data_IF_707741123171
#
_entry.id   IF_707741123171
#
_cell.length_a   1.000
_cell.length_b   1.000
_cell.length_c   1.000
_cell.angle_alpha   90.00
_cell.angle_beta   90.00
_cell.angle_gamma   90.00
#
_symmetry.space_group_name_H-M   'P 1'
#
loop_
_entity.id
_entity.type
_entity.pdbx_description
1 polymer ?
#
# COMPACT_ATOMS: atom_id res chain seq x y z
N UNK A 1 -38.07 -7.92 -9.18
CA UNK A 1 -37.85 -7.21 -8.37
C UNK A 1 -38.11 -7.21 -6.95
N UNK A 2 -39.73 -6.67 -6.97
CA UNK A 2 -39.94 -6.35 -5.50
C UNK A 2 -39.80 -7.39 -4.60
N UNK A 3 -40.83 -8.75 -5.07
CA UNK A 3 -39.97 -9.91 -4.09
C UNK A 3 -39.06 -10.64 -4.00
N UNK A 4 -38.00 -10.03 -4.76
CA UNK A 4 -36.09 -10.78 -4.90
C UNK A 4 -35.44 -9.93 -3.79
N UNK A 5 -36.00 -8.68 -4.01
CA UNK A 5 -35.72 -7.51 -2.60
C UNK A 5 -35.81 -7.71 -1.52
N UNK A 6 -36.94 -7.94 -0.89
CA UNK A 6 -37.52 -8.43 -0.04
C UNK A 6 -36.91 -10.12 0.87
N UNK A 7 -36.59 -11.06 -0.12
CA UNK A 7 -35.59 -12.19 0.24
C UNK A 7 -34.41 -11.73 0.58
N UNK A 8 -33.66 -10.97 -0.34
CA UNK A 8 -32.34 -10.15 -0.01
C UNK A 8 -32.50 -9.49 1.67
N UNK A 9 -33.51 -8.91 2.17
CA UNK A 9 -33.79 -8.30 3.27
C UNK A 9 -33.64 -9.49 4.26
N UNK A 10 -34.79 -10.17 3.71
CA UNK A 10 -34.98 -11.56 5.29
C UNK A 10 -33.50 -12.12 5.03
N UNK A 11 -32.72 -12.33 4.17
CA UNK A 11 -31.40 -13.38 4.56
C UNK A 11 -30.15 -12.62 4.91
N UNK A 12 -30.51 -11.26 4.37
CA UNK A 12 -29.78 -10.20 5.43
C UNK A 12 -29.98 -10.25 6.38
N UNK A 13 -30.81 -9.86 7.21
CA UNK A 13 -31.33 -10.28 8.61
C UNK A 13 -30.96 -11.06 9.29
N UNK A 14 -31.66 -12.74 8.79
CA UNK A 14 -30.94 -13.90 9.08
C UNK A 14 -29.62 -13.75 9.62
N UNK A 15 -28.71 -13.26 9.04
CA UNK A 15 -27.16 -13.37 8.63
C UNK A 15 -26.53 -12.25 9.80
N UNK A 16 -27.36 -11.15 9.82
CA UNK A 16 -27.19 -10.39 11.28
C UNK A 16 -27.41 -10.90 12.01
N UNK A 17 -28.51 -11.21 12.61
CA UNK A 17 -28.93 -11.84 13.93
C UNK A 17 -28.12 -12.82 14.69
N UNK A 18 -27.31 -13.83 13.22
CA UNK A 18 -26.89 -14.68 13.45
C UNK A 18 -25.54 -14.21 13.86
N UNK A 19 -24.79 -13.54 13.34
CA UNK A 19 -23.31 -12.75 13.65
C UNK A 19 -23.69 -12.03 14.80
N UNK A 20 -24.55 -11.32 14.91
CA UNK A 20 -24.56 -10.35 16.25
C UNK A 20 -24.92 -11.09 17.70
N UNK A 21 -25.43 -12.73 17.10
CA UNK A 21 -25.53 -13.28 18.40
C UNK A 21 -24.36 -13.87 18.72
N UNK A 22 -23.22 -14.61 18.02
CA UNK A 22 -22.50 -14.71 18.34
C UNK A 22 -21.40 -13.39 19.15
N UNK A 23 -21.62 -12.46 18.81
CA UNK A 23 -20.83 -11.25 19.18
C UNK A 23 -21.51 -11.30 20.70
N UNK A 24 -22.59 -11.83 21.12
CA UNK A 24 -22.85 -11.56 22.52
C UNK A 24 -22.14 -11.02 23.46
N UNK A 25 -22.26 -10.20 24.89
CA UNK A 25 -21.06 -9.57 25.56
C UNK A 25 -20.03 -9.39 25.22
N UNK A 26 -19.66 -9.16 24.58
CA UNK A 26 -17.97 -8.49 24.07
C UNK A 26 -18.41 -7.04 24.25
N UNK A 27 -19.10 -6.30 23.90
CA UNK A 27 -19.08 -4.94 24.17
C UNK A 27 -19.15 -5.27 25.84
N UNK A 28 -19.76 -5.56 26.55
CA UNK A 28 -20.07 -5.74 28.14
C UNK A 28 -18.95 -5.67 28.90
N UNK A 29 -18.00 -7.34 28.08
CA UNK A 29 -17.14 -7.41 28.68
C UNK A 29 -15.38 -6.61 28.45
N UNK A 30 -15.62 -5.85 27.58
CA UNK A 30 -14.79 -4.85 27.30
C UNK A 30 -14.78 -3.53 28.43
N UNK A 31 -16.30 -3.06 28.09
CA UNK A 31 -16.48 -1.96 28.72
C UNK A 31 -16.05 -2.42 30.20
N UNK A 32 -16.54 -4.03 30.96
CA UNK A 32 -16.64 -4.15 32.23
C UNK A 32 -14.94 -4.40 32.73
N UNK A 33 -14.06 -4.70 31.65
CA UNK A 33 -12.76 -4.96 32.19
C UNK A 33 -11.93 -3.49 31.74
N UNK A 34 -12.52 -1.94 30.92
CA UNK A 34 -11.97 -1.09 31.36
C UNK A 34 -12.60 -0.19 32.71
N UNK A 35 -13.68 -0.50 33.17
CA UNK A 35 -14.53 0.00 34.40
C UNK A 35 -12.72 -0.57 35.61
N UNK A 36 -13.24 -2.08 35.42
CA UNK A 36 -12.28 -2.67 36.44
C UNK A 36 -10.78 -2.56 36.76
N UNK A 37 -10.27 -1.93 35.34
CA UNK A 37 -8.98 -1.34 35.14
C UNK A 37 -8.49 0.08 36.46
N UNK A 38 -9.73 0.49 35.63
CA UNK A 38 -9.17 2.49 35.73
C UNK A 38 -9.42 1.94 37.61
N UNK A 39 -10.90 1.29 38.20
CA UNK A 39 -11.02 1.00 40.00
C UNK A 39 -9.74 0.80 40.44
N UNK A 40 -9.14 0.11 39.99
CA UNK A 40 -8.06 -0.57 40.55
C UNK A 40 -6.75 0.92 40.81
N UNK A 41 -6.90 1.31 39.13
CA UNK A 41 -5.71 2.28 38.95
C UNK A 41 -6.45 3.68 40.09
N UNK A 42 -7.25 3.33 40.50
CA UNK A 42 -7.98 5.08 41.37
C UNK A 42 -8.54 6.23 40.56
N UNK A 43 -8.50 5.62 39.49
CA UNK A 43 -8.76 6.40 37.95
C UNK A 43 -10.01 6.57 37.44
N UNK A 44 -11.42 6.04 38.68
CA UNK A 44 -12.16 5.76 38.61
C UNK A 44 -13.03 6.64 38.08
N UNK A 45 -13.83 7.65 37.41
CA UNK A 45 -15.10 8.48 36.46
C UNK A 45 -14.13 9.43 36.05
N UNK A 46 -12.69 9.26 35.41
CA UNK A 46 -11.78 10.12 34.98
C UNK A 46 -12.00 10.50 33.00
N UNK A 47 -11.77 11.33 32.58
CA UNK A 47 -11.54 11.73 31.36
C UNK A 47 -10.56 10.69 30.98
N UNK A 48 -9.89 9.81 31.55
CA UNK A 48 -9.36 8.48 30.80
C UNK A 48 -10.00 7.23 30.65
N UNK A 49 -10.99 7.54 31.51
CA UNK A 49 -11.94 6.15 31.38
C UNK A 49 -13.18 6.45 30.64
N UNK A 50 -13.74 8.07 30.74
CA UNK A 50 -14.79 8.21 29.29
C UNK A 50 -14.36 8.33 28.19
N UNK A 51 -12.90 8.17 27.57
CA UNK A 51 -12.13 8.42 26.34
C UNK A 51 -12.02 6.56 25.88
N UNK A 52 -11.94 5.84 26.78
CA UNK A 52 -11.56 4.07 26.16
C UNK A 52 -12.66 3.67 26.43
N UNK A 53 -14.18 4.44 27.31
CA UNK A 53 -15.21 3.23 27.22
C UNK A 53 -15.87 3.95 26.09
N UNK A 54 -15.23 5.19 25.29
CA UNK A 54 -15.77 6.04 24.14
C UNK A 54 -15.41 5.00 22.45
N UNK A 55 -13.73 4.78 23.37
CA UNK A 55 -13.27 4.19 22.01
C UNK A 55 -13.61 2.69 21.80
N UNK A 56 -14.33 1.88 23.41
CA UNK A 56 -14.19 0.69 23.01
C UNK A 56 -16.23 0.26 22.17
N UNK A 57 -17.08 2.05 22.66
CA UNK A 57 -18.28 1.64 22.06
C UNK A 57 -18.45 1.69 20.04
N UNK A 58 -16.99 2.88 19.91
CA UNK A 58 -17.05 3.48 18.59
C UNK A 58 -16.45 2.16 18.10
N UNK A 59 -14.95 1.41 18.13
CA UNK A 59 -14.78 0.19 17.89
C UNK A 59 -16.55 -0.86 17.67
N UNK A 60 -17.04 -0.72 18.38
CA UNK A 60 -17.73 -1.85 18.52
C UNK A 60 -19.11 -1.00 17.20
N UNK A 61 -19.50 -0.48 16.85
CA UNK A 61 -20.27 0.45 15.90
C UNK A 61 -19.42 0.47 14.79
N UNK A 62 -18.25 0.27 14.46
CA UNK A 62 -17.49 -0.32 13.11
C UNK A 62 -17.58 -1.36 12.69
N UNK A 63 -17.38 -2.38 13.88
CA UNK A 63 -17.22 -3.68 13.57
C UNK A 63 -19.33 -4.36 13.46
N UNK A 64 -19.93 -4.11 14.09
CA UNK A 64 -21.22 -4.64 13.74
C UNK A 64 -21.72 -3.94 12.43
N UNK A 65 -21.21 -2.96 12.00
CA UNK A 65 -21.72 -1.89 10.67
C UNK A 65 -20.78 -2.92 9.25
N UNK A 66 -19.38 -3.41 9.67
CA UNK A 66 -18.86 -4.02 8.59
C UNK A 66 -19.30 -5.49 8.39
N UNK A 67 -19.80 -6.06 9.83
CA UNK A 67 -21.06 -7.28 10.11
C UNK A 67 -22.22 -7.45 8.80
N UNK A 68 -22.29 -5.91 8.76
CA UNK A 68 -24.26 -5.70 8.26
C UNK A 68 -24.03 -5.78 6.73
N UNK A 69 -22.85 -4.77 6.51
CA UNK A 69 -22.46 -4.70 5.09
C UNK A 69 -22.12 -6.41 4.51
N UNK A 70 -21.46 -6.90 5.26
CA UNK A 70 -20.75 -8.26 4.61
C UNK A 70 -22.25 -9.30 4.27
N UNK A 71 -23.13 -8.86 5.40
CA UNK A 71 -24.35 -10.08 5.49
C UNK A 71 -25.13 -9.44 4.52
N UNK A 72 -25.27 -8.37 4.21
CA UNK A 72 -26.15 -7.44 2.86
C UNK A 72 -26.18 -8.40 1.85
N UNK A 73 -24.40 -8.42 1.30
CA UNK A 73 -23.46 -8.21 -0.05
C UNK A 73 -23.82 -10.25 0.27
N UNK A 74 -23.64 -10.63 1.41
CA UNK A 74 -23.82 -12.21 1.05
C UNK A 74 -25.51 -12.90 0.73
N UNK A 75 -26.09 -12.10 1.57
CA UNK A 75 -27.47 -12.09 1.22
C UNK A 75 -27.73 -11.85 -0.93
N UNK A 76 -27.07 -10.76 -0.98
CA UNK A 76 -27.57 -10.64 -2.48
C UNK A 76 -26.93 -11.48 -3.51
N UNK A 77 -25.54 -12.71 -3.10
CA UNK A 77 -24.84 -12.81 -3.65
C UNK A 77 -25.34 -14.05 -4.10
N UNK A 78 -26.28 -14.48 -3.06
CA UNK A 78 -27.13 -16.04 -2.88
C UNK A 78 -28.12 -15.92 -3.50
N UNK A 79 -28.92 -14.93 -3.68
CA UNK A 79 -30.20 -14.81 -4.20
C UNK A 79 -29.60 -14.20 -5.54
N UNK A 80 -29.24 -13.88 -5.78
CA UNK A 80 -28.47 -13.12 -7.78
C UNK A 80 -29.66 -12.54 -8.28
N UNK A 81 -30.19 -11.00 -7.40
CA UNK A 81 -30.75 -10.27 -8.03
C UNK A 81 -30.73 -9.45 -9.40
N UNK A 82 -31.24 -9.17 -10.02
CA UNK A 82 -30.87 -8.44 -11.24
C UNK A 82 -30.00 -7.00 -10.65
N UNK A 83 -28.71 -6.29 -11.25
CA UNK A 83 -27.97 -5.20 -11.16
C UNK A 83 -28.98 -4.21 -11.92
N UNK A 84 -29.08 -3.58 -11.14
CA UNK A 84 -29.85 -2.11 -11.55
C UNK A 84 -28.74 -0.73 -11.21
N UNK A 85 -29.37 0.52 -11.83
CA UNK A 85 -28.63 1.68 -11.61
C UNK A 85 -28.85 2.48 -10.40
N UNK A 86 -30.15 1.78 -9.50
CA UNK A 86 -30.05 2.35 -8.29
C UNK A 86 -29.58 1.06 -6.99
N UNK A 87 -29.08 -0.25 -7.56
CA UNK A 87 -28.73 -1.19 -6.97
C UNK A 87 -27.64 -0.22 -5.62
N UNK A 88 -26.73 0.34 -5.90
CA UNK A 88 -25.86 0.84 -4.59
C UNK A 88 -27.01 1.83 -3.96
N UNK A 89 -27.92 2.77 -4.17
CA UNK A 89 -28.43 3.57 -3.54
C UNK A 89 -29.43 2.52 -2.33
N UNK A 90 -30.11 1.44 -3.38
CA UNK A 90 -30.64 0.19 -2.33
C UNK A 90 -29.95 -0.05 -1.44
N UNK A 91 -28.58 -0.57 -1.52
CA UNK A 91 -27.66 -1.16 -0.74
C UNK A 91 -27.27 0.18 0.52
N UNK A 92 -26.98 1.13 0.12
CA UNK A 92 -26.56 2.22 1.21
C UNK A 92 -27.49 2.40 2.42
N UNK A 93 -28.58 2.55 1.38
CA UNK A 93 -29.93 2.36 2.47
C UNK A 93 -30.53 1.66 3.38
N UNK A 94 -30.11 0.31 2.95
CA UNK A 94 -30.35 -0.61 3.54
C UNK A 94 -29.27 -0.94 4.50
N UNK A 95 -27.97 -1.02 4.37
CA UNK A 95 -27.30 -0.85 5.58
C UNK A 95 -27.02 0.64 6.37
N UNK A 96 -26.99 1.52 6.10
CA UNK A 96 -27.75 2.54 6.84
C UNK A 96 -28.51 2.48 8.30
N UNK A 97 -29.24 2.18 7.60
CA UNK A 97 -31.04 1.36 8.80
C UNK A 97 -30.36 0.50 9.77
N UNK A 98 -29.72 -0.33 9.23
CA UNK A 98 -28.95 -1.15 10.17
C UNK A 98 -27.97 -0.39 10.92
N UNK A 99 -26.83 0.28 10.48
CA UNK A 99 -25.90 1.17 11.27
C UNK A 99 -27.01 2.23 12.54
N UNK A 100 -27.97 2.68 12.07
CA UNK A 100 -28.85 3.79 12.90
C UNK A 100 -29.37 2.50 14.20
N UNK A 101 -29.77 1.60 13.58
CA UNK A 101 -30.11 0.14 14.66
C UNK A 101 -29.05 -0.03 15.92
N UNK A 102 -27.83 0.02 15.34
CA UNK A 102 -26.46 -0.78 16.14
C UNK A 102 -25.91 0.56 16.63
N UNK A 103 -26.27 1.97 16.48
CA UNK A 103 -25.76 3.46 17.65
C UNK A 103 -26.91 3.45 18.27
N UNK A 104 -28.52 3.16 18.43
CA UNK A 104 -28.88 3.37 19.23
C UNK A 104 -29.15 2.07 20.17
N UNK A 105 -29.12 0.65 20.16
CA UNK A 105 -28.50 -0.34 20.69
C UNK A 105 -27.43 0.02 21.59
N UNK A 106 -25.75 0.62 21.28
CA UNK A 106 -25.33 0.71 21.87
C UNK A 106 -25.25 2.06 22.49
N UNK A 107 -25.94 3.45 22.28
CA UNK A 107 -26.52 3.98 23.10
C UNK A 107 -27.44 3.67 24.30
N UNK A 108 -28.38 2.80 23.75
CA UNK A 108 -28.93 2.35 25.26
C UNK A 108 -28.51 1.50 25.67
N UNK A 109 -27.27 0.62 25.55
CA UNK A 109 -26.74 0.17 26.89
C UNK A 109 -25.37 0.69 27.26
N UNK A 110 -24.97 2.37 26.80
CA UNK A 110 -24.47 2.42 27.22
C UNK A 110 -25.25 3.49 28.56
N UNK A 111 -26.30 4.21 28.60
CA UNK A 111 -27.10 4.70 28.95
C UNK A 111 -27.72 3.58 30.10
N UNK A 112 -28.19 2.45 30.07
CA UNK A 112 -28.48 1.71 31.22
C UNK A 112 -26.84 1.69 31.83
N UNK A 113 -26.04 1.28 31.51
CA UNK A 113 -24.95 1.57 32.33
C UNK A 113 -24.21 2.26 32.87
N UNK A 114 -24.56 3.38 32.33
CA UNK A 114 -24.24 4.68 33.17
C UNK A 114 -25.73 5.23 33.82
N UNK A 115 -26.43 4.83 33.74
CA UNK A 115 -27.76 5.26 34.53
C UNK A 115 -27.74 5.53 36.14
N UNK A 116 -26.47 5.11 36.93
CA UNK A 116 -25.71 5.39 38.23
C UNK A 116 -25.01 6.37 38.49
N UNK A 117 -23.66 6.57 37.17
CA UNK A 117 -22.65 7.01 37.46
C UNK A 117 -22.65 8.56 36.89
N UNK A 118 -22.59 9.97 37.70
CA UNK A 118 -22.86 11.06 36.88
C UNK A 118 -21.78 11.09 35.89
N UNK A 119 -21.71 10.82 34.73
CA UNK A 119 -20.52 10.39 33.49
C UNK A 119 -20.98 11.84 32.44
N UNK A 120 -20.53 11.95 31.79
CA UNK A 120 -20.42 13.38 30.89
C UNK A 120 -21.76 12.95 29.58
N UNK A 121 -22.37 13.57 29.34
CA UNK A 121 -23.67 13.52 28.29
C UNK A 121 -23.16 12.99 26.53
N UNK A 122 -21.78 13.98 26.73
CA UNK A 122 -21.42 13.42 25.20
C UNK A 122 -20.97 11.87 25.02
N UNK A 123 -20.85 11.38 26.13
CA UNK A 123 -20.54 9.87 25.66
C UNK A 123 -21.66 8.75 25.14
N UNK A 124 -23.21 9.27 25.45
CA UNK A 124 -24.19 9.20 24.44
C UNK A 124 -24.58 9.75 23.17
N UNK A 125 -23.29 10.36 22.61
CA UNK A 125 -23.91 10.76 21.38
C UNK A 125 -22.60 10.38 20.25
N UNK A 126 -23.12 9.39 19.51
CA UNK A 126 -22.78 8.57 18.38
C UNK A 126 -22.33 8.93 16.90
N UNK A 127 -23.66 9.82 16.71
CA UNK A 127 -23.49 10.59 15.52
C UNK A 127 -22.33 10.76 14.31
N UNK A 128 -20.95 11.86 15.32
CA UNK A 128 -19.59 11.85 14.52
C UNK A 128 -19.13 10.18 14.21
N UNK A 129 -19.61 9.32 14.84
CA UNK A 129 -19.15 7.95 14.51
C UNK A 129 -20.35 7.25 13.48
N UNK A 130 -21.20 7.24 13.88
CA UNK A 130 -22.33 6.75 12.71
C UNK A 130 -21.59 7.26 11.37
N UNK A 131 -21.58 9.04 11.24
CA UNK A 131 -21.43 9.86 10.07
C UNK A 131 -19.94 9.12 9.01
N UNK A 132 -18.49 8.48 9.93
CA UNK A 132 -18.00 8.00 9.82
C UNK A 132 -18.13 6.51 9.18
N UNK A 133 -18.76 5.97 9.57
CA UNK A 133 -18.82 4.50 9.58
C UNK A 133 -19.88 4.80 8.02
N UNK A 134 -20.80 5.26 7.92
CA UNK A 134 -21.90 5.60 6.64
C UNK A 134 -21.16 6.01 5.54
N UNK A 135 -20.22 6.86 5.52
CA UNK A 135 -19.44 7.15 4.33
C UNK A 135 -18.29 6.20 4.23
N UNK A 136 -17.54 5.46 5.17
CA UNK A 136 -16.91 4.19 4.88
C UNK A 136 -17.55 3.20 4.36
N UNK A 137 -18.76 2.34 4.95
CA UNK A 137 -19.45 1.65 3.77
C UNK A 137 -20.24 2.02 2.66
N UNK A 138 -20.27 3.27 3.06
CA UNK A 138 -21.16 3.86 1.24
C UNK A 138 -20.30 3.89 0.37
N UNK A 139 -18.74 4.06 0.44
CA UNK A 139 -17.99 3.61 -0.84
C UNK A 139 -17.64 2.17 -0.97
N UNK A 140 -17.58 1.53 -0.10
CA UNK A 140 -17.68 -0.27 -0.13
C UNK A 140 -19.06 -0.43 -0.90
N UNK A 141 -19.95 -0.58 -0.84
CA UNK A 141 -21.05 -0.33 -1.47
C UNK A 141 -21.02 -0.09 -3.24
N UNK A 142 -20.15 1.17 -3.33
CA UNK A 142 -20.71 1.36 -4.70
C UNK A 142 -19.44 0.99 -5.74
N UNK A 143 -18.41 0.75 -4.84
CA UNK A 143 -17.43 -0.37 -5.77
C UNK A 143 -18.15 -1.80 -5.56
N UNK A 144 -18.74 -2.30 -5.01
CA UNK A 144 -19.22 -3.24 -4.93
C UNK A 144 -19.76 -3.60 -6.15
N UNK A 145 -21.12 -2.42 -6.20
CA UNK A 145 -22.11 -2.35 -7.43
C UNK A 145 -21.19 -2.40 -9.02
N UNK A 146 -20.71 -1.26 -8.37
CA UNK A 146 -19.77 -1.18 -9.90
C UNK A 146 -18.48 -2.80 -10.55
N UNK A 147 -18.44 -3.43 -9.73
CA UNK A 147 -17.84 -4.59 -9.73
C UNK A 147 -18.59 -5.11 -10.59
N UNK A 148 -20.09 -5.38 -9.99
CA UNK A 148 -21.09 -6.18 -10.87
C UNK A 148 -21.56 -5.90 -11.85
N UNK A 149 -21.51 -4.40 -11.95
CA UNK A 149 -22.16 -4.02 -13.33
C UNK A 149 -20.86 -4.10 -14.37
N UNK A 150 -20.00 -3.85 -14.34
CA UNK A 150 -18.68 -4.02 -14.97
C UNK A 150 -18.89 -5.48 -15.16
N UNK A 151 -18.45 -6.68 -14.58
CA UNK A 151 -18.89 -7.87 -14.90
C UNK A 151 -20.19 -8.35 -15.71
N UNK A 152 -21.25 -7.69 -15.60
CA UNK A 152 -22.58 -8.13 -16.35
C UNK A 152 -22.49 -7.05 -17.71
N UNK A 153 -21.57 -6.21 -17.78
CA UNK A 153 -21.35 -5.33 -19.07
C UNK A 153 -20.03 -6.63 -19.85
N UNK A 154 -19.03 -7.27 -19.64
CA UNK A 154 -18.58 -8.45 -20.08
C UNK A 154 -19.11 -8.97 -20.18
N UNK A 155 -19.83 -10.04 -19.58
CA UNK A 155 -21.05 -11.02 -19.73
C UNK A 155 -21.77 -10.56 -21.20
N UNK A 156 -21.79 -9.46 -21.44
CA UNK A 156 -22.73 -9.19 -22.70
C UNK A 156 -22.15 -8.77 -23.45
N UNK A 157 -21.21 -8.03 -23.51
CA UNK A 157 -19.55 -8.10 -24.58
C UNK A 157 -19.64 -9.64 -25.17
N UNK A 158 -19.27 -10.45 -24.51
CA UNK A 158 -18.87 -11.82 -24.87
C UNK A 158 -20.13 -12.59 -26.13
N UNK A 159 -21.56 -11.90 -25.94
CA UNK A 159 -22.07 -12.40 -26.56
C UNK A 159 -22.45 -11.78 -28.09
N UNK A 160 -21.97 -10.76 -28.02
CA UNK A 160 -21.70 -9.70 -29.11
C UNK A 160 -20.42 -9.93 -30.37
N UNK A 161 -20.51 -10.34 -31.70
CA UNK A 161 -19.22 -10.40 -32.59
C UNK A 161 -19.38 -9.05 -32.62
N UNK A 162 -17.89 -8.79 -32.75
CA UNK A 162 -17.10 -7.35 -32.56
C UNK A 162 -17.26 -6.64 -33.18
N UNK A 163 -18.60 -5.22 -33.10
CA UNK A 163 -18.32 -4.16 -33.53
C UNK A 163 -18.26 -3.23 -32.44
N UNK A 164 -17.77 -2.23 -32.68
CA UNK A 164 -16.74 -1.33 -31.58
C UNK A 164 -16.63 -1.52 -30.28
N UNK A 165 -15.45 -1.84 -29.93
CA UNK A 165 -14.89 -1.29 -29.11
C UNK A 165 -14.40 0.11 -29.13
N UNK A 166 -15.08 1.13 -27.73
CA UNK A 166 -14.15 2.19 -27.80
C UNK A 166 -12.63 2.04 -27.28
N UNK A 167 -12.33 2.43 -28.25
CA UNK A 167 -10.06 2.56 -27.93
C UNK A 167 -10.22 3.32 -26.75
N UNK A 168 -9.88 3.55 -25.63
CA UNK A 168 -9.14 4.56 -24.75
C UNK A 168 -7.93 5.06 -24.96
N UNK A 169 -7.68 5.68 -25.53
CA UNK A 169 -6.05 6.79 -26.22
C UNK A 169 -5.60 6.54 -25.34
N UNK A 170 -4.37 6.51 -25.80
CA UNK A 170 -3.13 6.62 -24.60
C UNK A 170 -2.87 7.80 -23.41
N UNK A 171 -3.87 9.01 -24.07
CA UNK A 171 -3.39 9.68 -22.86
C UNK A 171 -4.45 9.58 -21.83
N UNK A 172 -5.41 8.93 -21.73
CA UNK A 172 -6.63 8.53 -21.07
C UNK A 172 -5.77 7.47 -20.18
N UNK A 173 -5.59 6.64 -20.58
CA UNK A 173 -4.77 6.16 -19.60
C UNK A 173 -3.67 6.23 -18.78
N UNK A 174 -2.89 7.34 -18.85
CA UNK A 174 -1.67 7.68 -18.46
C UNK A 174 -2.09 9.18 -17.49
N UNK A 175 -3.29 9.65 -17.52
CA UNK A 175 -4.31 10.70 -16.63
C UNK A 175 -4.98 9.63 -15.68
N UNK A 176 -5.18 8.26 -16.24
CA UNK A 176 -6.41 7.46 -15.44
C UNK A 176 -5.06 6.71 -14.22
N UNK A 177 -3.84 6.40 -14.73
CA UNK A 177 -2.66 5.72 -13.64
C UNK A 177 -2.22 6.67 -12.89
N UNK A 178 -2.02 8.07 -13.37
CA UNK A 178 -1.79 9.52 -12.77
C UNK A 178 -3.23 9.66 -11.18
N UNK A 179 -4.19 9.48 -11.46
CA UNK A 179 -5.51 9.77 -10.81
C UNK A 179 -5.46 8.42 -9.63
N UNK A 180 -5.11 7.79 -10.20
CA UNK A 180 -5.09 6.26 -9.43
C UNK A 180 -3.77 6.69 -8.58
N UNK A 181 -2.51 7.23 -8.24
CA UNK A 181 -0.88 6.88 -8.05
C UNK A 181 -1.80 8.00 -6.54
N UNK A 182 -2.11 9.11 -7.05
CA UNK A 182 -2.71 10.13 -6.34
C UNK A 182 -3.97 9.36 -5.00
N UNK A 183 -4.81 9.10 -5.58
CA UNK A 183 -5.47 8.41 -5.17
C UNK A 183 -4.98 7.28 -3.79
N UNK A 184 -3.79 6.05 -4.08
CA UNK A 184 -3.25 5.38 -2.92
C UNK A 184 -2.17 5.99 -2.24
N UNK A 185 -2.04 7.09 -2.47
CA UNK A 185 -1.27 8.13 -1.48
C UNK A 185 -1.97 8.85 -0.66
N UNK A 186 -3.50 8.92 -1.06
CA UNK A 186 -4.30 9.41 -0.21
C UNK A 186 -4.57 8.60 1.07
N UNK A 187 -5.05 7.16 0.48
CA UNK A 187 -5.12 5.95 1.24
C UNK A 187 -3.85 5.78 2.29
N UNK A 188 -2.76 5.79 1.87
CA UNK A 188 -1.74 5.44 2.73
C UNK A 188 -1.63 6.26 3.59
N UNK A 189 -2.14 8.07 3.76
CA UNK A 189 -2.25 9.05 4.41
C UNK A 189 -2.96 8.75 5.84
N UNK A 190 -4.30 8.29 5.21
CA UNK A 190 -5.04 7.59 6.18
C UNK A 190 -4.59 6.53 6.70
N UNK A 191 -3.99 5.81 6.24
CA UNK A 191 -3.87 4.58 7.16
C UNK A 191 -2.52 4.86 8.26
N UNK A 192 -1.56 5.40 7.94
CA UNK A 192 -0.54 5.87 8.39
C UNK A 192 -0.65 6.93 9.66
N UNK A 193 -1.84 7.62 9.57
CA UNK A 193 -2.51 8.28 10.64
C UNK A 193 -3.49 7.59 11.73
N UNK A 194 -3.57 6.03 11.37
CA UNK A 194 -4.58 5.31 12.59
C UNK A 194 -6.15 5.92 12.52
N UNK A 195 -6.52 7.06 11.23
CA UNK A 195 -7.38 7.11 10.73
C UNK A 195 -8.09 6.06 9.96
N UNK A 196 -8.30 4.99 9.97
CA UNK A 196 -8.73 4.27 8.71
C UNK A 196 -10.29 4.22 8.84
N UNK A 197 -10.92 5.45 7.99
CA UNK A 197 -12.35 5.57 7.81
C UNK A 197 -12.76 4.95 6.27
N UNK A 198 -12.02 4.37 5.53
CA UNK A 198 -12.61 3.63 4.37
C UNK A 198 -11.79 2.90 3.96
N UNK A 199 -11.87 1.34 4.40
CA UNK A 199 -11.38 0.19 3.62
C UNK A 199 -12.13 -0.42 2.67
N UNK A 200 -13.20 -0.09 2.35
CA UNK A 200 -13.94 -0.63 0.72
C UNK A 200 -13.43 0.60 -0.51
N UNK A 201 -13.02 1.62 0.05
CA UNK A 201 -12.33 2.75 -0.72
C UNK A 201 -11.04 1.90 -1.47
N UNK A 202 -9.77 1.36 -0.56
CA UNK A 202 -9.08 0.52 -1.02
C UNK A 202 -9.04 -0.41 -2.19
N UNK A 203 -10.01 -1.39 -1.28
CA UNK A 203 -10.60 -2.80 -1.96
C UNK A 203 -10.69 -2.65 -3.37
N UNK A 204 -11.87 -1.75 -3.65
CA UNK A 204 -12.13 -1.47 -5.08
C UNK A 204 -11.64 -0.63 -6.14
N UNK A 205 -10.53 0.44 -5.01
CA UNK A 205 -9.56 1.08 -5.05
C UNK A 205 -9.05 0.16 -6.34
N UNK A 206 -8.37 -0.64 -6.14
CA UNK A 206 -7.47 -1.52 -6.46
C UNK A 206 -8.26 -3.16 -7.62
N UNK A 207 -9.32 -3.29 -7.39
CA UNK A 207 -10.43 -3.78 -8.25
C UNK A 207 -10.24 -2.64 -9.63
N UNK A 208 -10.86 -1.75 -9.49
CA UNK A 208 -10.69 -0.47 -10.70
C UNK A 208 -9.46 -0.07 -11.63
N UNK A 209 -8.31 -0.43 -10.87
CA UNK A 209 -7.00 -0.02 -11.26
C UNK A 209 -6.53 -1.37 -12.40
N UNK A 210 -7.10 -2.26 -12.42
CA UNK A 210 -7.20 -3.91 -13.29
C UNK A 210 -7.83 -3.58 -14.59
N UNK A 211 -8.88 -2.53 -14.90
CA UNK A 211 -9.24 -1.94 -16.18
C UNK A 211 -7.81 -1.36 -17.01
N UNK A 212 -7.22 -0.03 -16.70
CA UNK A 212 -6.56 0.31 -17.44
C UNK A 212 -5.34 -0.42 -17.63
N UNK A 213 -5.18 -0.98 -16.50
CA UNK A 213 -3.73 -1.97 -16.71
C UNK A 213 -4.34 -3.22 -17.80
N UNK A 214 -4.79 -3.92 -17.70
CA UNK A 214 -5.05 -4.74 -19.19
C UNK A 214 -5.12 -4.01 -20.05
N UNK A 215 -6.23 -3.13 -20.28
CA UNK A 215 -6.05 -2.08 -21.50
C UNK A 215 -5.21 -1.72 -22.20
N UNK A 216 -3.99 -1.13 -21.42
CA UNK A 216 -2.85 -1.01 -21.35
C UNK A 216 -2.11 -1.95 -22.33
N UNK A 217 -2.07 -2.99 -21.17
CA UNK A 217 -1.35 -5.13 -21.83
C UNK A 217 -1.95 -4.81 -22.92
N UNK A 218 -3.15 -4.97 -22.72
CA UNK A 218 -3.41 -5.55 -24.89
C UNK A 218 -3.00 -4.80 -26.11
N UNK A 219 -2.69 -3.64 -25.83
CA UNK A 219 -2.64 -2.45 -26.76
C UNK A 219 -0.91 -2.45 -27.24
N UNK A 220 -0.08 -3.13 -26.12
CA UNK A 220 1.14 -2.74 -26.00
C UNK A 220 2.38 -4.12 -26.83
N UNK A 221 3.70 -3.28 -27.54
CA UNK A 221 4.04 -4.20 -28.76
C UNK A 221 5.75 -3.75 -27.76
N UNK A 222 5.69 -3.43 -26.85
CA UNK A 222 6.86 -3.13 -25.80
C UNK A 222 7.11 -4.30 -24.57
N UNK A 223 8.10 -5.37 -24.87
CA UNK A 223 8.55 -6.56 -23.65
C UNK A 223 7.78 -5.71 -22.53
N UNK A 224 8.44 -4.69 -22.15
CA UNK A 224 9.37 -3.98 -20.66
C UNK A 224 7.80 -3.58 -20.07
N UNK A 225 6.93 -3.00 -21.04
CA UNK A 225 6.02 -2.43 -20.56
C UNK A 225 4.69 -3.53 -20.54
N UNK A 226 4.91 -4.27 -21.15
CA UNK A 226 4.26 -5.50 -20.98
C UNK A 226 4.01 -6.47 -19.56
N UNK A 227 5.63 -6.21 -19.32
CA UNK A 227 5.98 -6.92 -18.08
C UNK A 227 5.66 -6.01 -17.01
N UNK A 228 5.64 -4.93 -17.07
CA UNK A 228 5.23 -3.85 -16.42
C UNK A 228 3.80 -3.81 -15.26
N UNK A 229 2.97 -3.97 -16.58
CA UNK A 229 1.50 -4.63 -17.01
C UNK A 229 1.33 -5.30 -16.13
N UNK A 230 2.11 -6.59 -16.40
CA UNK A 230 1.40 -8.13 -15.76
C UNK A 230 2.30 -8.37 -14.27
N UNK A 231 3.19 -7.35 -13.98
CA UNK A 231 3.58 -6.91 -12.11
C UNK A 231 2.85 -6.68 -11.31
N UNK A 232 2.27 -5.17 -11.88
CA UNK A 232 1.58 -4.16 -11.64
C UNK A 232 -0.47 -4.82 -10.96
N UNK A 233 -0.45 -6.37 -11.88
CA UNK A 233 -1.49 -6.64 -12.21
C UNK A 233 -1.77 -8.05 -10.96
N UNK A 234 -0.46 -8.24 -10.34
CA UNK A 234 0.08 -8.98 -9.71
C UNK A 234 0.06 -8.67 -8.51
N UNK A 235 0.79 -7.33 -7.89
CA UNK A 235 0.97 -6.29 -7.18
C UNK A 235 -0.30 -6.11 -6.55
N UNK A 236 -1.17 -5.58 -7.46
CA UNK A 236 -2.34 -5.27 -6.99
C UNK A 236 -3.59 -6.01 -6.35
N UNK A 237 -3.59 -7.27 -7.00
CA UNK A 237 -3.87 -9.12 -6.53
C UNK A 237 -3.86 -8.94 -5.04
N UNK A 238 -2.64 -9.05 -5.12
CA UNK A 238 -2.10 -9.58 -3.23
C UNK A 238 -2.15 -8.41 -2.19
N UNK A 239 -2.03 -7.30 -2.30
CA UNK A 239 -2.48 -6.28 -1.55
C UNK A 239 -4.32 -6.41 -1.23
N UNK A 240 -5.34 -6.55 -2.33
CA UNK A 240 -6.22 -6.76 -2.42
C UNK A 240 -6.58 -8.19 -1.56
N UNK A 241 -5.43 -9.00 -1.62
CA UNK A 241 -5.55 -10.28 -0.37
C UNK A 241 -5.59 -10.32 0.94
N UNK A 242 -4.45 -9.23 1.09
CA UNK A 242 -3.84 -8.66 2.51
C UNK A 242 -4.35 -7.35 3.01
N UNK A 243 -5.19 -7.05 2.18
CA UNK A 243 -6.48 -5.85 3.16
C UNK A 243 -7.91 -6.95 3.34
N UNK A 244 -8.13 -7.69 2.42
CA UNK A 244 -8.95 -8.90 2.44
C UNK A 244 -8.93 -9.74 4.22
N UNK A 245 -7.55 -9.61 4.24
CA UNK A 245 -7.30 -10.67 5.61
C UNK A 245 -7.33 -10.10 6.52
N UNK A 246 -6.42 -8.46 6.53
CA UNK A 246 -6.37 -7.94 7.51
C UNK A 246 -7.74 -7.15 8.18
N UNK A 247 -8.58 -7.08 7.37
CA UNK A 247 -9.95 -7.13 8.18
C UNK A 247 -10.66 -7.80 9.35
N UNK A 248 -9.54 -9.42 9.46
CA UNK A 248 -10.14 -9.93 9.99
C UNK A 248 -9.17 -10.51 11.45
N UNK A 249 -8.15 -9.41 11.39
CA UNK A 249 -7.05 -9.39 12.49
C UNK A 249 -6.11 -8.44 12.56
N UNK A 250 -6.08 -7.73 13.56
CA UNK A 250 -5.69 -5.65 13.40
C UNK A 250 -4.44 -5.65 13.47
N UNK A 251 -3.07 -7.25 13.85
CA UNK A 251 -2.18 -6.44 13.39
C UNK A 251 -1.32 -6.21 12.18
N UNK A 252 -1.92 -6.97 11.08
CA UNK A 252 -1.77 -7.04 9.98
C UNK A 252 -1.74 -5.63 8.45
N UNK A 253 -1.72 -4.65 9.21
CA UNK A 253 -1.64 -3.44 8.81
C UNK A 253 -0.50 -2.95 8.00
N UNK A 254 0.84 -3.30 8.98
CA UNK A 254 1.65 -2.75 8.51
C UNK A 254 2.12 -3.73 7.20
N UNK A 255 1.88 -4.38 7.11
CA UNK A 255 1.95 -5.39 5.72
C UNK A 255 0.76 -4.53 4.52
N UNK A 256 0.21 -4.15 5.17
CA UNK A 256 -1.08 -3.35 4.04
C UNK A 256 0.07 -2.23 3.48
N UNK A 257 0.40 -1.69 4.78
CA UNK A 257 1.16 -0.07 4.35
C UNK A 257 1.98 -0.11 3.36
N UNK A 258 2.78 -1.17 3.83
CA UNK A 258 4.14 -1.33 2.70
C UNK A 258 4.23 -2.09 1.44
N UNK A 259 2.55 -2.85 1.33
CA UNK A 259 2.31 -2.90 0.06
C UNK A 259 1.57 -1.88 -0.97
N UNK A 260 0.63 -1.05 -0.27
CA UNK A 260 -0.19 0.03 -0.66
C UNK A 260 1.92 0.79 -1.22
N UNK A 261 2.76 1.18 -0.38
CA UNK A 261 4.15 1.82 -1.04
C UNK A 261 4.06 1.01 -2.52
N UNK A 262 4.52 -0.55 -2.33
CA UNK A 262 5.19 -1.06 -3.53
C UNK A 262 4.51 -0.91 -4.72
N UNK A 263 2.66 -0.82 -4.47
CA UNK A 263 2.17 -0.78 -5.69
C UNK A 263 1.83 1.05 -6.23
N UNK A 264 2.58 1.70 -5.32
CA UNK A 264 2.59 3.27 -5.89
C UNK A 264 3.61 3.41 -6.67
N UNK A 265 4.93 2.64 -6.42
CA UNK A 265 6.01 2.52 -7.21
C UNK A 265 5.98 1.93 -8.18
N UNK A 266 5.60 0.96 -8.56
CA UNK A 266 4.90 0.52 -9.50
C UNK A 266 4.09 0.94 -10.69
N UNK A 267 3.17 1.72 -10.29
CA UNK A 267 2.46 2.47 -10.92
C UNK A 267 3.48 4.24 -11.86
N UNK A 268 4.02 4.36 -11.07
CA UNK A 268 5.08 5.42 -10.93
C UNK A 268 6.11 5.21 -11.99
N UNK A 269 6.79 4.05 -11.88
CA UNK A 269 7.64 3.27 -12.68
C UNK A 269 6.50 2.86 -14.40
N UNK A 270 5.81 2.50 -14.06
CA UNK A 270 4.98 2.41 -15.50
C UNK A 270 4.44 3.82 -16.44
N UNK A 271 4.21 4.39 -15.67
CA UNK A 271 4.42 5.78 -15.93
C UNK A 271 5.12 6.48 -16.77
N UNK A 272 6.76 6.77 -15.95
CA UNK A 272 7.80 6.75 -16.54
C UNK A 272 7.82 6.04 -17.68
N UNK A 273 7.91 4.77 -17.88
CA UNK A 273 8.10 3.97 -19.02
C UNK A 273 7.50 3.97 -20.18
N UNK A 274 5.98 4.51 -19.87
CA UNK A 274 5.11 5.18 -20.81
C UNK A 274 5.31 6.61 -21.61
N UNK A 275 6.35 7.67 -20.92
CA UNK A 275 6.71 8.99 -20.92
C UNK A 275 7.72 8.81 -21.79
N UNK A 276 8.98 7.40 -21.94
CA UNK A 276 9.44 7.70 -22.55
C UNK A 276 9.61 6.62 -24.03
N UNK A 277 8.33 6.18 -24.28
CA UNK A 277 7.89 5.33 -25.31
C UNK A 277 7.86 6.76 -26.92
N UNK A 278 8.75 6.85 -27.79
CA UNK A 278 8.47 7.58 -28.93
C UNK A 278 7.18 7.27 -29.69
N UNK A 279 5.96 8.47 -29.04
CA UNK A 279 4.76 8.23 -30.06
C UNK A 279 4.89 8.35 -31.76
N UNK A 280 4.08 7.79 -32.43
CA UNK A 280 3.58 7.31 -33.45
C UNK A 280 2.54 8.83 -33.36
N UNK A 281 2.45 10.01 -34.07
CA UNK A 281 2.19 10.88 -34.31
C UNK A 281 1.24 10.78 -35.93
N UNK A 282 0.18 10.02 -35.92
CA UNK A 282 -1.06 9.97 -36.87
C UNK A 282 -1.67 10.74 -37.16
N UNK A 283 -1.20 11.91 -38.09
CA UNK A 283 -2.73 12.45 -38.95
C UNK A 283 -2.69 13.14 -38.16
N UNK A 284 -2.15 14.53 -39.24
CA UNK A 284 -3.43 15.80 -39.45
C UNK A 284 -2.68 16.58 -40.62
N UNK A 285 -3.25 17.13 -41.54
CA UNK A 285 -2.09 17.35 -42.68
C UNK A 285 -1.75 18.56 -43.09
N UNK A 286 -0.71 18.58 -43.27
CA UNK A 286 -0.19 20.08 -43.86
C UNK A 286 -0.83 20.90 -44.67
N UNK A 287 -0.95 22.61 -44.08
CA UNK A 287 -0.50 23.89 -44.71
C UNK A 287 0.31 24.19 -44.47
N UNK A 288 0.79 25.00 -45.33
CA UNK A 288 1.24 26.51 -44.64
C UNK A 288 2.58 27.34 -44.36
N UNK A 289 4.11 27.76 -44.88
CA UNK A 289 4.93 28.15 -44.31
C UNK A 289 4.64 29.61 -44.61
N UNK A 290 5.13 30.75 -43.83
CA UNK A 290 6.38 31.39 -44.09
C UNK A 290 6.87 32.09 -43.03
N UNK A 291 8.46 31.23 -42.86
CA UNK A 291 9.93 32.32 -42.82
C UNK A 291 9.59 32.99 -41.39
N UNK A 292 10.62 33.00 -40.46
CA UNK A 292 10.98 33.79 -39.95
C UNK A 292 12.44 33.75 -39.66
N UNK A 293 13.35 34.26 -39.93
CA UNK A 293 15.19 34.33 -39.00
C UNK A 293 14.97 34.26 -38.06
N UNK A 294 15.57 33.60 -37.33
CA UNK A 294 16.90 34.31 -36.48
C UNK A 294 18.06 33.49 -35.63
N UNK A 295 19.31 33.85 -36.20
CA UNK A 295 20.43 33.13 -35.59
C UNK A 295 20.95 32.07 -34.90
N UNK A 296 21.86 31.13 -35.36
CA UNK A 296 22.55 30.13 -34.57
C UNK A 296 23.44 30.88 -33.46
N UNK A 297 23.65 30.91 -32.37
CA UNK A 297 25.11 31.42 -31.67
C UNK A 297 25.13 29.88 -31.19
N UNK A 298 26.63 29.40 -31.60
CA UNK A 298 27.27 28.54 -31.24
C UNK A 298 27.60 28.66 -29.62
N UNK A 299 27.56 28.34 -29.08
CA UNK A 299 28.33 27.45 -27.41
C UNK A 299 28.52 26.22 -27.33
N UNK A 300 30.17 26.10 -27.10
CA UNK A 300 30.91 25.29 -27.25
C UNK A 300 30.70 24.73 -25.69
N UNK A 301 30.18 23.26 -25.78
CA UNK A 301 29.75 22.55 -24.81
C UNK A 301 31.50 21.79 -24.15
N UNK A 302 31.83 22.15 -23.38
CA UNK A 302 33.19 21.24 -22.50
C UNK A 302 32.27 19.72 -22.43
N UNK A 303 33.21 18.37 -22.42
CA UNK A 303 32.80 17.20 -22.34
C UNK A 303 32.18 17.05 -20.68
N UNK A 304 31.52 16.95 -20.20
CA UNK A 304 31.09 16.25 -18.81
C UNK A 304 31.75 15.22 -18.57
N UNK A 305 32.50 15.61 -17.23
CA UNK A 305 33.71 14.97 -16.48
C UNK A 305 32.15 13.98 -15.63
N UNK A 306 32.50 12.97 -15.12
CA UNK A 306 31.72 12.05 -14.46
C UNK A 306 31.49 12.52 -13.20
N UNK A 307 30.61 12.65 -12.49
CA UNK A 307 30.61 12.96 -11.33
C UNK A 307 31.61 12.00 -10.11
N UNK A 308 32.37 12.46 -9.16
CA UNK A 308 32.72 11.96 -8.55
C UNK A 308 32.07 11.06 -7.43
N UNK A 309 32.58 9.62 -7.24
CA UNK A 309 31.64 8.16 -7.16
C UNK A 309 32.15 8.32 -5.20
N UNK A 310 31.25 8.67 -4.41
CA UNK A 310 31.61 9.46 -3.18
C UNK A 310 30.31 8.82 -2.06
N UNK A 311 29.53 8.10 -2.15
CA UNK A 311 27.80 7.55 -1.84
C UNK A 311 28.54 5.78 -1.75
N UNK A 312 28.23 5.55 0.07
CA UNK A 312 27.69 3.99 0.26
C UNK A 312 25.90 4.29 0.20
N UNK A 313 25.87 3.22 -0.77
CA UNK A 313 24.10 2.95 -1.03
C UNK A 313 23.64 1.70 -0.48
N UNK A 314 22.74 1.98 0.64
CA UNK A 314 22.94 0.86 1.01
C UNK A 314 21.20 -0.06 0.39
N UNK A 315 21.04 -1.16 -0.34
CA UNK A 315 20.34 -1.85 -0.77
C UNK A 315 19.59 -2.99 0.58
N UNK A 316 18.47 -2.73 0.15
CA UNK A 316 17.75 -3.71 1.53
C UNK A 316 16.39 -4.01 0.59
N UNK A 317 15.67 -4.64 1.33
CA UNK A 317 14.06 -5.03 1.41
C UNK A 317 13.56 -3.65 2.43
N UNK A 318 12.86 -3.34 1.71
CA UNK A 318 11.80 -2.73 2.92
C UNK A 318 11.30 -3.21 3.89
N UNK A 319 11.17 -4.66 3.87
CA UNK A 319 10.21 -5.70 5.00
C UNK A 319 11.24 -5.58 5.96
N UNK A 320 12.66 -5.46 5.89
CA UNK A 320 13.83 -5.39 6.53
C UNK A 320 14.13 -3.99 7.32
N UNK A 321 13.42 -3.08 7.26
CA UNK A 321 13.85 -1.40 7.64
C UNK A 321 14.47 -1.86 9.10
N UNK A 322 14.22 -2.35 10.28
CA UNK A 322 14.81 -2.81 11.18
C UNK A 322 16.09 -2.45 11.00
N UNK A 323 16.50 -3.26 10.38
CA UNK A 323 18.00 -3.67 9.91
C UNK A 323 18.92 -1.94 9.73
N UNK A 324 18.10 -1.60 8.30
CA UNK A 324 18.84 -0.42 8.34
C UNK A 324 18.59 0.60 8.94
N UNK A 325 17.47 0.74 10.10
CA UNK A 325 17.70 1.11 11.02
C UNK A 325 18.98 1.17 11.90
N UNK A 326 19.31 0.32 12.44
CA UNK A 326 20.19 -0.65 13.16
C UNK A 326 21.88 -0.10 12.44
N UNK A 327 21.44 -0.83 11.20
CA UNK A 327 22.91 -0.10 10.77
C UNK A 327 23.38 1.42 10.45
N UNK A 328 22.47 2.34 10.31
CA UNK A 328 22.07 3.98 10.39
C UNK A 328 22.92 4.08 11.69
N UNK A 329 22.15 3.66 12.94
CA UNK A 329 22.65 3.79 14.11
C UNK A 329 24.37 3.78 14.06
N UNK A 330 24.65 2.81 13.48
CA UNK A 330 26.53 2.11 14.11
C UNK A 330 26.72 2.97 12.75
N UNK A 331 26.50 3.42 11.43
CA UNK A 331 27.26 4.34 10.84
C UNK A 331 27.09 5.93 11.46
N UNK A 332 26.01 6.28 12.22
CA UNK A 332 26.27 8.10 12.57
C UNK A 332 27.65 8.31 12.91
N UNK A 333 28.70 7.69 13.80
CA UNK A 333 29.77 8.28 13.65
C UNK A 333 30.86 8.11 12.50
N UNK A 334 30.79 7.86 11.80
CA UNK A 334 31.29 7.51 10.15
C UNK A 334 30.90 8.83 9.03
N UNK A 335 29.34 9.07 9.67
CA UNK A 335 28.95 10.21 8.82
C UNK A 335 29.13 11.30 9.57
N UNK A 336 29.31 11.67 10.87
CA UNK A 336 29.37 12.80 11.58
C UNK A 336 31.07 13.31 11.60
N UNK A 337 32.13 11.97 11.10
CA UNK A 337 33.08 12.39 11.12
C UNK A 337 33.39 12.45 9.38
N UNK A 338 32.52 12.13 8.34
CA UNK A 338 32.77 12.81 7.46
C UNK A 338 33.50 11.53 6.12
N UNK A 339 33.51 10.27 6.91
CA UNK A 339 34.26 8.89 6.35
C UNK A 339 33.36 8.47 5.49
N UNK A 340 32.14 8.83 5.85
CA UNK A 340 30.77 7.72 5.12
C UNK A 340 29.82 8.44 4.72
N UNK A 341 29.20 8.41 3.48
CA UNK A 341 28.09 8.97 2.74
C UNK A 341 26.73 8.23 2.60
N UNK A 342 26.40 7.64 3.61
CA UNK A 342 24.78 6.51 3.37
C UNK A 342 23.73 7.30 2.58
N UNK A 343 22.94 6.53 1.42
CA UNK A 343 22.36 6.45 1.19
C UNK A 343 21.16 5.41 0.92
N UNK A 344 19.83 5.75 1.00
CA UNK A 344 19.22 4.85 1.29
C UNK A 344 17.96 5.35 -0.18
N UNK A 345 16.57 4.27 -0.13
CA UNK A 345 15.70 4.84 -0.52
C UNK A 345 14.77 5.76 0.67
N UNK A 346 15.04 5.86 1.86
CA UNK A 346 14.16 6.76 2.58
C UNK A 346 14.82 8.12 2.50
N UNK A 347 15.68 8.42 1.40
CA UNK A 347 16.51 9.93 1.44
C UNK A 347 15.58 10.01 0.23
N UNK A 348 14.52 9.84 -0.52
CA UNK A 348 14.04 9.95 -1.40
C UNK A 348 12.87 11.56 -1.05
N UNK A 349 12.50 12.36 -1.58
CA UNK A 349 12.28 13.03 -1.65
C UNK A 349 10.35 12.58 -1.52
N UNK A 350 9.58 12.63 -0.82
CA UNK A 350 8.45 13.17 -1.74
C UNK A 350 8.27 14.02 -2.44
N UNK A 351 7.97 13.74 -3.74
CA UNK A 351 7.19 13.81 -5.31
C UNK A 351 8.26 13.83 -5.77
N UNK A 352 9.46 13.44 -5.36
CA UNK A 352 10.57 13.09 -6.47
C UNK A 352 10.20 12.45 -7.36
N UNK A 353 11.15 12.15 -8.86
CA UNK A 353 10.84 10.61 -9.74
C UNK A 353 12.04 10.15 -8.78
N UNK A 354 11.67 8.63 -8.08
CA UNK A 354 12.41 8.04 -7.31
C UNK A 354 12.84 7.00 -7.75
N UNK A 355 12.83 6.77 -9.17
CA UNK A 355 13.60 5.80 -9.86
C UNK A 355 14.84 6.63 -10.23
N UNK A 356 14.52 8.01 -10.80
CA UNK A 356 15.55 8.22 -11.21
C UNK A 356 16.43 9.03 -10.15
N UNK A 357 15.81 8.97 -9.08
CA UNK A 357 17.14 9.18 -7.81
C UNK A 357 17.61 8.06 -7.37
N UNK A 358 17.20 7.07 -7.81
CA UNK A 358 17.92 5.83 -7.17
C UNK A 358 19.07 5.20 -8.08
N UNK A 359 18.99 5.63 -9.72
CA UNK A 359 19.83 5.60 -10.61
C UNK A 359 20.64 6.33 -10.51
N UNK A 360 20.79 8.19 -10.57
CA UNK A 360 21.60 8.78 -9.79
C UNK A 360 22.49 8.68 -8.60
N UNK A 361 21.98 7.71 -7.59
CA UNK A 361 22.80 7.79 -6.69
C UNK A 361 23.24 6.62 -6.78
N UNK A 362 22.91 5.37 -7.83
CA UNK A 362 23.51 4.32 -8.45
C UNK A 362 24.68 4.70 -8.95
N UNK A 363 24.59 5.71 -9.94
CA UNK A 363 26.41 6.58 -10.47
C UNK A 363 26.89 7.43 -9.58
N UNK A 364 26.15 7.63 -8.30
CA UNK A 364 27.54 7.91 -7.30
C UNK A 364 27.84 7.28 -6.46
N UNK A 365 27.34 6.20 -7.01
CA UNK A 365 27.86 5.09 -5.48
C UNK A 365 29.28 4.82 -5.57
N UNK A 366 30.08 4.69 -4.74
CA UNK A 366 31.21 3.87 -4.39
C UNK A 366 31.33 2.56 -4.16
N UNK A 367 30.58 2.26 -2.80
CA UNK A 367 30.22 1.04 -2.20
C UNK A 367 28.78 0.94 -2.18
N UNK A 368 28.71 -0.53 -2.37
CA UNK A 368 27.11 -0.83 -2.58
C UNK A 368 27.20 -1.71 -1.10
N UNK A 369 26.28 -1.47 -0.10
CA UNK A 369 26.06 -2.12 0.48
C UNK A 369 24.81 -2.94 0.75
N UNK A 370 24.91 -4.34 0.84
CA UNK A 370 23.39 -5.24 0.37
C UNK A 370 23.12 -5.88 1.94
N UNK A 371 22.11 -5.87 2.34
CA UNK A 371 21.27 -5.99 3.73
C UNK A 371 20.34 -7.20 3.12
N UNK A 372 21.43 -8.31 3.31
CA UNK A 372 20.76 -10.16 2.25
C UNK A 372 19.65 -11.28 3.38
N UNK A 373 18.58 -10.98 2.92
CA UNK A 373 17.03 -11.47 3.86
C UNK A 373 16.74 -12.49 2.96
N UNK A 374 15.98 -13.52 3.32
CA UNK A 374 14.89 -14.11 2.27
C UNK A 374 13.99 -12.69 1.49
N UNK A 375 13.25 -12.07 1.74
CA UNK A 375 12.53 -10.65 1.25
C UNK A 375 13.21 -9.82 0.37
N UNK A 376 15.10 -9.98 0.83
CA UNK A 376 15.55 -8.98 -0.14
C UNK A 376 15.84 -9.76 -1.71
N UNK A 377 16.18 -11.67 -1.11
CA UNK A 377 16.40 -12.49 -2.33
C UNK A 377 15.14 -13.05 -3.03
N UNK A 378 13.73 -12.47 -2.40
CA UNK A 378 12.56 -12.40 -3.30
C UNK A 378 12.36 -11.46 -4.18
N UNK A 379 12.76 -9.89 -3.71
CA UNK A 379 12.05 -9.02 -4.42
C UNK A 379 12.92 -8.76 -5.90
N UNK A 380 12.01 -8.58 -6.64
CA UNK A 380 12.22 -8.74 -7.96
C UNK A 380 12.49 -7.30 -8.30
N UNK A 381 11.93 -6.50 -8.02
CA UNK A 381 12.49 -4.52 -7.91
C UNK A 381 14.29 -4.90 -7.51
N UNK A 382 14.41 -5.37 -6.77
CA UNK A 382 16.00 -5.38 -5.86
C UNK A 382 16.77 -5.91 -6.87
N UNK A 383 16.53 -7.18 -7.51
CA UNK A 383 16.82 -8.14 -8.50
C UNK A 383 17.15 -7.09 -9.77
N UNK A 384 16.19 -6.33 -10.17
CA UNK A 384 16.36 -5.81 -11.78
C UNK A 384 16.87 -4.50 -11.29
N UNK A 385 16.56 -3.72 -10.87
CA UNK A 385 16.66 -2.41 -10.72
C UNK A 385 18.04 -1.70 -10.21
N UNK A 386 17.84 -3.02 -8.82
CA UNK A 386 19.54 -2.57 -7.73
C UNK A 386 20.77 -3.24 -8.05
N UNK A 387 20.42 -4.37 -7.95
CA UNK A 387 21.57 -5.52 -7.78
C UNK A 387 21.87 -5.48 -8.99
N UNK A 388 21.23 -6.34 -10.18
CA UNK A 388 21.72 -6.27 -11.85
C UNK A 388 22.63 -4.86 -11.99
N UNK A 389 22.16 -4.02 -12.07
CA UNK A 389 22.96 -2.58 -12.47
C UNK A 389 24.09 -2.56 -11.21
N UNK A 390 23.93 -2.54 -9.84
CA UNK A 390 24.91 -2.91 -9.10
C UNK A 390 26.32 -4.22 -9.15
N UNK A 391 25.75 -5.45 -9.76
CA UNK A 391 26.67 -6.55 -10.17
C UNK A 391 27.27 -5.73 -11.54
N UNK A 392 26.93 -5.09 -12.33
CA UNK A 392 27.15 -4.58 -13.47
C UNK A 392 28.47 -3.55 -13.48
N UNK A 393 28.12 -2.66 -12.61
CA UNK A 393 29.25 -1.67 -12.17
C UNK A 393 30.58 -2.19 -11.53
N UNK A 394 30.22 -3.09 -10.52
CA UNK A 394 31.08 -4.35 -10.38
C UNK A 394 32.09 -4.85 -10.53
N UNK A 395 31.54 -5.40 -11.88
CA UNK A 395 32.50 -6.18 -12.93
C UNK A 395 33.31 -5.38 -13.44
N UNK A 396 33.04 -3.87 -13.71
CA UNK A 396 33.86 -2.95 -14.18
C UNK A 396 34.88 -2.20 -13.38
N UNK A 397 34.97 -2.62 -11.96
CA UNK A 397 35.44 -2.01 -10.92
C UNK A 397 34.84 -0.35 -10.77
N UNK A 398 33.15 -0.54 -11.17
CA UNK A 398 33.04 0.91 -10.68
C UNK A 398 32.66 1.01 -9.30
N UNK A 399 32.11 0.10 -8.85
CA UNK A 399 31.42 -0.28 -7.48
C UNK A 399 32.02 -1.38 -6.63
N UNK A 400 32.42 -0.90 -5.42
CA UNK A 400 32.42 -1.86 -3.99
C UNK A 400 31.38 -2.81 -3.66
N UNK A 401 31.27 -3.87 -4.06
CA UNK A 401 29.86 -4.64 -3.30
C UNK A 401 30.55 -5.29 -2.13
N UNK A 402 29.77 -4.97 -0.93
CA UNK A 402 29.38 -5.48 0.80
C UNK A 402 28.09 -6.12 0.58
N UNK A 403 28.35 -7.12 0.63
CA UNK A 403 26.92 -8.06 1.34
C UNK A 403 26.85 -8.23 2.86
N UNK A 404 25.96 -8.06 3.52
CA UNK A 404 25.75 -8.65 4.86
C UNK A 404 24.69 -9.65 5.08
N UNK A 405 24.96 -10.82 5.52
CA UNK A 405 24.19 -12.04 5.95
C UNK A 405 23.43 -11.56 7.30
N UNK A 406 21.64 -10.66 7.14
CA UNK A 406 20.80 -10.61 7.81
C UNK A 406 20.14 -11.34 8.22
N UNK A 407 20.07 -12.25 7.59
CA UNK A 407 18.65 -13.58 7.92
C UNK A 407 19.42 -14.59 6.75
N UNK A 408 19.14 -15.76 7.75
CA UNK A 408 19.32 -17.19 6.86
C UNK A 408 19.03 -17.33 5.59
N UNK A 409 18.95 -17.32 4.81
CA UNK A 409 18.77 -17.65 3.36
C UNK A 409 19.33 -18.09 1.90
N UNK A 410 18.63 -18.83 1.42
CA UNK A 410 19.23 -19.36 0.16
C UNK A 410 19.97 -18.33 -0.97
N UNK A 411 21.10 -17.45 -0.87
CA UNK A 411 22.00 -16.66 -1.17
C UNK A 411 23.32 -17.42 -2.30
N UNK A 412 23.09 -18.98 -2.17
CA UNK A 412 23.78 -19.74 -3.16
C UNK A 412 23.23 -19.89 -4.12
N UNK A 413 21.80 -19.49 -4.44
CA UNK A 413 21.64 -19.79 -5.79
C UNK A 413 21.40 -18.06 -6.55
N UNK A 414 21.81 -17.81 -5.86
CA UNK A 414 22.09 -16.58 -6.80
C UNK A 414 23.49 -16.42 -7.01
N UNK A 415 23.80 -14.56 -7.32
CA UNK A 415 25.62 -14.26 -8.04
C UNK A 415 25.64 -13.39 -7.04
N UNK A 416 24.92 -13.74 -5.83
CA UNK A 416 26.06 -13.24 -4.67
C UNK A 416 26.87 -14.52 -3.82
N UNK A 417 26.86 -15.49 -4.09
CA UNK A 417 27.82 -16.99 -3.99
C UNK A 417 29.00 -16.40 -4.31
N UNK A 418 29.25 -15.88 -5.63
CA UNK A 418 30.61 -15.79 -5.77
C UNK A 418 31.52 -14.46 -4.94
N UNK A 419 30.75 -13.62 -4.44
CA UNK A 419 30.93 -12.64 -3.42
C UNK A 419 30.98 -13.01 -2.11
N UNK A 420 32.35 -12.60 -1.65
CA UNK A 420 32.45 -13.06 0.04
C UNK A 420 31.60 -11.98 0.60
N UNK A 421 31.23 -12.25 1.43
CA UNK A 421 29.84 -11.94 3.01
C UNK A 421 31.13 -10.97 3.79
N UNK A 422 30.34 -9.86 4.27
CA UNK A 422 30.91 -9.61 5.47
C UNK A 422 30.11 -10.31 6.57
N UNK A 423 31.61 -11.43 7.51
CA UNK A 423 31.41 -12.26 8.23
C UNK A 423 31.02 -13.45 7.74
N UNK A 424 30.50 -14.20 8.56
CA UNK A 424 30.05 -15.76 8.56
C UNK A 424 28.68 -16.03 7.56
N UNK A 425 28.32 -15.93 6.61
CA UNK A 425 26.78 -16.55 5.73
C UNK A 425 26.45 -17.23 6.82
N UNK A 426 26.57 -18.52 7.55
CA UNK A 426 26.12 -19.59 8.48
C UNK A 426 25.62 -19.17 9.26
N UNK A 427 25.90 -17.75 9.87
CA UNK A 427 25.88 -17.20 11.23
C UNK A 427 25.54 -15.57 10.79
N UNK A 428 23.77 -15.56 10.35
CA UNK A 428 23.54 -14.41 9.82
C UNK A 428 23.25 -13.09 11.14
N UNK A 429 23.04 -12.31 10.80
CA UNK A 429 23.19 -11.35 12.12
C UNK A 429 21.71 -11.28 13.20
N UNK A 430 20.75 -11.59 12.45
CA UNK A 430 19.52 -12.22 13.34
C UNK A 430 19.99 -13.79 13.92
N UNK A 431 20.68 -14.15 14.37
CA UNK A 431 21.29 -15.57 15.08
C UNK A 431 21.92 -15.18 16.23
N UNK A 432 22.69 -13.82 16.23
CA UNK A 432 23.78 -12.77 17.01
C UNK A 432 22.87 -12.70 18.22
N UNK A 433 23.27 -13.08 19.47
CA UNK A 433 22.13 -12.92 20.87
C UNK A 433 23.01 -11.26 21.13
N UNK A 434 24.32 -11.57 21.46
CA UNK A 434 25.01 -11.08 22.68
C UNK A 434 26.31 -10.41 21.90
N UNK A 435 26.56 -10.78 20.34
CA UNK A 435 27.96 -10.09 19.83
C UNK A 435 27.28 -9.35 18.56
N UNK A 436 25.87 -9.01 18.15
CA UNK A 436 25.44 -8.50 17.35
C UNK A 436 26.04 -7.09 16.96
N UNK A 437 25.82 -5.85 17.90
CA UNK A 437 26.89 -4.95 17.96
C UNK A 437 27.95 -4.98 17.75
N UNK A 438 28.47 -5.77 17.91
CA UNK A 438 30.45 -6.02 17.80
C UNK A 438 30.38 -6.16 16.28
N UNK A 439 29.43 -7.17 15.79
CA UNK A 439 29.50 -7.34 14.00
C UNK A 439 29.37 -6.22 13.58
N UNK A 440 28.55 -5.39 14.01
CA UNK A 440 28.02 -3.75 13.45
C UNK A 440 28.57 -3.15 13.27
N UNK A 441 29.80 -3.39 14.49
CA UNK A 441 30.71 -2.34 14.23
C UNK A 441 31.42 -3.33 13.61
N UNK A 442 32.26 -4.15 12.88
CA UNK A 442 33.08 -4.87 12.19
C UNK A 442 32.77 -4.35 10.85
N UNK A 443 31.44 -4.42 10.16
CA UNK A 443 30.46 -3.87 9.58
C UNK A 443 30.63 -2.83 8.95
N UNK A 444 30.72 -1.83 9.93
CA UNK A 444 31.06 -0.19 9.84
C UNK A 444 32.65 0.19 8.87
N UNK A 445 33.23 -0.62 9.87
CA UNK A 445 35.03 -0.38 9.28
C UNK A 445 34.74 -1.01 8.06
N UNK A 446 34.46 -2.26 7.74
CA UNK A 446 34.73 -2.68 6.59
C UNK A 446 34.53 -1.64 5.41
N UNK A 447 32.97 -0.91 5.50
CA UNK A 447 32.10 0.00 4.84
C UNK A 447 33.35 1.26 4.70
N UNK A 448 34.00 1.69 5.82
CA UNK A 448 34.85 2.72 6.09
C UNK A 448 35.73 1.96 5.22
N UNK A 449 36.61 1.09 5.19
CA UNK A 449 37.98 0.80 4.29
C UNK A 449 37.46 0.57 3.26
N UNK A 450 36.56 0.01 2.56
CA UNK A 450 36.37 0.52 1.05
C UNK A 450 35.47 1.50 0.44
N UNK A 451 35.29 2.14 0.98
CA UNK A 451 34.95 3.83 0.48
C UNK A 451 36.44 4.64 0.87
N UNK A 452 37.78 3.84 1.49
CA UNK A 452 39.04 4.71 1.02
C UNK A 452 39.90 3.99 -0.15
N UNK A 453 39.31 3.37 -0.43
CA UNK A 453 40.52 2.59 -1.98
C UNK A 453 39.56 3.45 -3.06
#
# INVERSE_FOLDING_TARGET
>A
MADEFDKIQDRARRLIKSEFSKRGSVLQEEVGRIMRKMRISGMDRSSIEENQIRAACDGEIDTRATIVWNSVRRAYEAVGAPTTGALAADFKKEVNRHIEEIVKDVSEFMARRLSSRKLSPHLLDFESTKHAVEERIGVEVDLYVDSLLSKKTAETEEKIEPEGQVKMIYGDIEKDLASWRDFLRFIKKDVSSGQIRNYGNVLNGLKRLSKPIVSLRNEQKDETILRACNHLEESRKELQDIVSDSLNEPTSWVKVTNRLDDLIDELDELSELLAETPQKKDGQRTIGRPRGTKQVSRGTSKPKTKPARDQVFICYSRKDKQWLSDLNTHLKPYVRNGSVTPWSDEQITPSSRWFEEIKAALDRTRVAVLLVTPDFLASDFIREHELTPLLKEAEKGGVHIIWIPVRACSYKETALKDYQAVGDPDKPLANMKANRDKAWVEICENIKRAVSR
#
